data_IF_286941351411
#
_entry.id   IF_286941351411
#
_cell.length_a   1.000
_cell.length_b   1.000
_cell.length_c   1.000
_cell.angle_alpha   90.00
_cell.angle_beta   90.00
_cell.angle_gamma   90.00
#
_symmetry.space_group_name_H-M   'P 1'
#
loop_
_entity.id
_entity.type
_entity.pdbx_description
1 polymer ?
#
# COMPACT_ATOMS: atom_id res chain seq x y z
N UNK A 1 10.07 -10.33 -2.83
CA UNK A 1 10.90 -11.59 -1.93
C UNK A 1 11.27 -12.81 -2.88
N UNK A 2 12.33 -13.88 -2.85
CA UNK A 2 12.39 -14.46 -3.61
C UNK A 2 11.64 -16.31 -3.27
N UNK A 3 11.19 -16.79 -4.17
CA UNK A 3 10.63 -18.24 -4.01
C UNK A 3 10.68 -18.73 -2.39
N UNK A 4 9.88 -19.68 -2.09
CA UNK A 4 9.92 -20.30 -0.61
C UNK A 4 10.87 -19.37 0.52
N UNK A 5 10.74 -18.13 0.47
CA UNK A 5 10.78 -17.32 1.69
C UNK A 5 9.79 -16.63 2.56
N UNK A 6 10.14 -16.46 3.80
CA UNK A 6 9.28 -15.72 4.68
C UNK A 6 10.01 -14.59 5.28
N UNK A 7 9.22 -13.87 5.09
CA UNK A 7 9.29 -12.25 5.60
C UNK A 7 8.73 -12.68 7.38
N UNK A 8 9.90 -12.58 8.17
CA UNK A 8 9.72 -12.96 9.46
C UNK A 8 8.84 -12.19 10.61
N UNK A 9 7.75 -12.73 11.14
CA UNK A 9 7.18 -12.02 12.28
C UNK A 9 7.60 -10.87 12.53
N UNK A 10 6.57 -9.64 12.60
CA UNK A 10 7.15 -8.27 13.14
C UNK A 10 5.45 -7.12 13.23
N UNK A 11 6.02 -6.50 13.62
CA UNK A 11 5.12 -5.05 14.15
C UNK A 11 5.63 -4.12 13.27
N UNK A 12 5.22 -3.02 12.91
CA UNK A 12 5.97 -1.48 12.69
C UNK A 12 4.51 -0.54 13.27
N UNK A 13 5.43 0.49 13.48
CA UNK A 13 4.68 1.62 14.36
C UNK A 13 4.01 2.56 13.50
N UNK A 14 3.64 2.15 12.38
CA UNK A 14 2.54 2.43 10.70
C UNK A 14 1.66 2.17 10.44
N UNK A 15 0.99 2.54 9.66
CA UNK A 15 -0.31 1.99 9.06
C UNK A 15 0.51 1.28 7.55
N UNK A 16 0.14 0.38 7.09
CA UNK A 16 0.54 -0.30 5.97
C UNK A 16 -0.75 -0.49 4.87
N UNK A 17 -0.40 0.03 3.75
CA UNK A 17 -1.06 -0.75 2.68
C UNK A 17 0.16 -1.34 2.00
N UNK A 18 -0.18 -2.91 1.47
CA UNK A 18 0.27 -3.68 0.56
C UNK A 18 -0.38 -3.88 -1.21
N UNK A 19 0.17 -3.59 -1.68
CA UNK A 19 -0.65 -3.98 -3.47
C UNK A 19 0.36 -4.70 -3.65
N UNK A 20 0.05 -6.29 -4.22
CA UNK A 20 0.25 -7.26 -5.04
C UNK A 20 1.14 -6.77 -6.16
N UNK A 21 2.16 -6.78 -6.58
CA UNK A 21 2.47 -6.28 -8.37
C UNK A 21 2.91 -7.23 -8.67
N UNK A 22 3.34 -8.36 -8.48
CA UNK A 22 3.60 -9.26 -9.16
C UNK A 22 3.77 -11.07 -8.32
N UNK A 23 2.98 -11.66 -8.26
CA UNK A 23 2.99 -13.57 -7.82
C UNK A 23 2.17 -13.51 -6.85
N UNK A 24 2.16 -14.80 -5.87
CA UNK A 24 1.10 -14.71 -4.83
C UNK A 24 2.18 -15.17 -3.32
N UNK A 25 1.30 -14.72 -2.48
CA UNK A 25 1.83 -14.45 -1.13
C UNK A 25 0.71 -14.49 -0.01
N UNK A 26 0.95 -16.00 0.76
CA UNK A 26 0.44 -16.30 2.41
C UNK A 26 0.82 -14.33 3.24
N UNK A 27 -0.38 -14.09 3.53
CA UNK A 27 -0.02 -12.61 4.39
C UNK A 27 -0.66 -13.19 5.71
N UNK A 28 -0.07 -13.14 7.45
CA UNK A 28 -0.52 -13.71 8.53
C UNK A 28 -0.90 -12.43 9.28
N UNK A 29 -1.49 -12.31 9.70
CA UNK A 29 -1.47 -10.72 10.41
C UNK A 29 -2.49 -10.78 11.79
N UNK A 30 -2.07 -9.78 12.77
CA UNK A 30 -3.08 -10.05 14.03
C UNK A 30 -3.86 -9.23 13.92
N UNK A 31 -5.65 -9.23 13.91
CA UNK A 31 -7.00 -8.51 13.73
C UNK A 31 -7.57 -9.11 15.05
N UNK A 32 -8.02 -7.89 15.52
CA UNK A 32 -8.83 -7.79 16.95
C UNK A 32 -8.25 -9.33 17.92
N UNK A 33 -7.32 -9.34 17.97
CA UNK A 33 -6.76 -10.43 19.16
C UNK A 33 -6.55 -12.05 18.55
N UNK A 34 -6.77 -12.10 17.07
CA UNK A 34 -6.54 -12.94 16.57
C UNK A 34 -6.03 -13.38 15.10
N UNK A 35 -4.95 -14.57 15.10
CA UNK A 35 -4.11 -14.53 14.12
C UNK A 35 -4.83 -14.80 13.02
N UNK A 36 -5.21 -14.14 11.92
CA UNK A 36 -5.66 -13.89 10.23
C UNK A 36 -4.66 -14.47 9.03
N UNK A 37 -5.12 -15.44 8.58
CA UNK A 37 -4.37 -15.57 7.48
C UNK A 37 -5.29 -16.09 6.01
N UNK A 38 -4.88 -15.09 5.33
CA UNK A 38 -4.84 -14.63 3.22
C UNK A 38 -4.05 -15.14 2.78
N UNK A 39 -4.75 -15.51 1.36
CA UNK A 39 -3.77 -15.60 0.26
C UNK A 39 -4.35 -14.26 -0.64
N UNK A 40 -2.97 -13.40 -0.57
CA UNK A 40 -3.25 -12.75 -1.55
C UNK A 40 -2.60 -13.11 -2.92
N UNK A 41 -3.28 -12.55 -4.07
CA UNK A 41 -2.97 -12.90 -5.22
C UNK A 41 -2.53 -11.49 -6.35
N UNK A 42 -2.01 -11.31 -7.13
CA UNK A 42 -1.39 -10.43 -8.20
C UNK A 42 -2.83 -9.23 -8.16
N UNK A 43 -2.72 -7.83 -7.71
CA UNK A 43 -3.81 -6.93 -7.66
C UNK A 43 -4.54 -6.44 -6.47
N UNK A 44 -4.16 -7.24 -5.56
CA UNK A 44 -4.98 -7.54 -4.08
C UNK A 44 -4.11 -6.29 -3.50
N UNK A 45 -5.42 -5.32 -2.61
CA UNK A 45 -4.52 -4.49 -1.49
C UNK A 45 -5.10 -5.01 -0.43
N UNK A 46 -4.42 -5.09 0.66
CA UNK A 46 -4.53 -5.34 2.36
C UNK A 46 -4.18 -3.98 3.06
N UNK A 47 -5.01 -3.59 4.23
CA UNK A 47 -4.72 -2.58 4.88
C UNK A 47 -3.57 -3.48 6.18
N UNK A 48 -2.65 -3.36 6.95
CA UNK A 48 -2.57 -3.68 8.32
C UNK A 48 -2.15 -2.19 9.08
N UNK A 49 -2.90 -2.06 10.02
CA UNK A 49 -2.75 -1.38 11.35
C UNK A 49 -1.24 -1.23 12.07
N UNK A 50 -0.73 -0.15 12.38
CA UNK A 50 0.14 -0.16 13.02
C UNK A 50 0.06 -0.62 14.59
N UNK A 51 1.19 -1.45 14.67
CA UNK A 51 0.88 -2.53 15.65
C UNK A 51 0.63 -4.16 15.73
N UNK A 52 -0.07 -4.14 14.35
CA UNK A 52 -0.31 -5.39 14.28
C UNK A 52 1.01 -6.15 13.67
N UNK A 53 1.02 -7.09 14.56
CA UNK A 53 2.25 -8.65 14.17
C UNK A 53 1.59 -8.99 12.70
N UNK A 54 2.24 -8.81 11.60
CA UNK A 54 2.19 -9.63 10.66
C UNK A 54 3.73 -10.59 10.04
N UNK A 55 3.06 -11.46 9.27
CA UNK A 55 4.29 -12.14 8.29
C UNK A 55 3.72 -12.37 6.99
N UNK A 56 4.63 -12.25 5.96
CA UNK A 56 4.37 -13.13 4.56
C UNK A 56 4.91 -13.76 3.75
N UNK A 57 4.59 -14.70 3.69
CA UNK A 57 5.21 -16.23 3.13
C UNK A 57 5.07 -16.10 1.19
N UNK A 58 6.21 -16.44 0.68
CA UNK A 58 6.21 -16.59 -0.59
C UNK A 58 6.28 -17.68 -1.02
N UNK A 59 5.41 -18.62 -1.11
CA UNK A 59 5.14 -20.21 -1.08
C UNK A 59 5.52 -20.91 -2.57
N UNK A 60 5.41 -19.50 -3.43
CA UNK A 60 5.45 -19.87 -4.94
C UNK A 60 6.87 -20.49 -5.34
N UNK A 61 6.53 -21.47 -6.23
CA UNK A 61 7.69 -22.81 -6.46
C UNK A 61 8.89 -22.24 -7.40
N UNK A 62 8.27 -21.13 -8.00
CA UNK A 62 9.77 -20.26 -9.13
C UNK A 62 9.27 -18.62 -8.97
N UNK A 63 8.51 -18.48 -8.94
CA UNK A 63 8.82 -16.51 -8.93
C UNK A 63 8.65 -16.01 -8.04
N UNK A 64 8.96 -14.56 -8.51
CA UNK A 64 9.56 -13.67 -7.07
C UNK A 64 8.17 -12.83 -6.84
N UNK A 65 7.92 -12.68 -5.69
CA UNK A 65 7.27 -12.23 -5.36
C UNK A 65 7.22 -10.73 -5.07
N UNK A 66 6.49 -9.69 -6.23
CA UNK A 66 6.89 -8.39 -6.02
C UNK A 66 6.13 -7.29 -5.34
N UNK A 67 5.58 -6.68 -3.98
CA UNK A 67 4.69 -5.52 -3.50
C UNK A 67 5.45 -4.41 -3.38
N UNK A 68 4.41 -3.58 -3.54
CA UNK A 68 4.54 -2.25 -3.31
C UNK A 68 3.73 -1.80 -2.12
N UNK A 69 4.70 -0.80 -1.31
CA UNK A 69 3.91 -0.26 -0.09
C UNK A 69 3.36 1.37 -0.03
N UNK A 70 2.17 1.30 0.67
CA UNK A 70 2.54 2.52 0.97
C UNK A 70 2.67 2.84 2.78
N UNK A 71 3.11 3.52 3.58
CA UNK A 71 3.54 3.62 4.72
C UNK A 71 2.73 4.84 5.10
N UNK A 72 2.12 4.99 6.68
CA UNK A 72 1.58 6.31 7.23
C UNK A 72 3.04 6.45 7.78
N UNK A 73 3.23 7.35 7.83
CA UNK A 73 4.46 8.02 8.87
C UNK A 73 4.08 8.84 10.03
N UNK A 74 2.49 8.91 9.89
CA UNK A 74 2.19 10.71 10.76
C UNK A 74 2.23 10.47 12.47
N UNK A 75 2.17 8.91 12.40
CA UNK A 75 2.52 9.16 14.00
C UNK A 75 3.29 7.85 14.47
N UNK A 76 4.22 7.93 13.74
CA UNK A 76 5.66 7.56 13.75
C UNK A 76 6.66 8.01 15.06
N UNK A 77 7.27 7.36 15.66
CA UNK A 77 7.73 7.58 16.88
C UNK A 77 8.74 8.79 16.57
N UNK A 78 9.22 9.15 15.27
CA UNK A 78 10.21 10.31 15.18
C UNK A 78 11.58 10.13 14.73
N UNK A 79 11.79 8.91 14.59
CA UNK A 79 13.74 8.69 14.64
C UNK A 79 13.84 8.19 13.10
N UNK A 80 12.92 7.88 12.43
CA UNK A 80 12.75 7.33 11.00
C UNK A 80 11.36 7.69 10.40
N UNK A 81 10.84 7.44 8.98
CA UNK A 81 9.78 7.73 8.67
C UNK A 81 8.81 6.44 9.02
N UNK A 82 9.47 4.96 9.58
CA UNK A 82 8.87 4.16 10.49
C UNK A 82 9.91 3.14 11.13
N UNK A 83 9.82 2.29 12.07
CA UNK A 83 10.16 1.65 12.89
C UNK A 83 9.62 0.35 12.83
N UNK A 84 10.26 -0.81 12.59
CA UNK A 84 9.99 -2.61 12.22
C UNK A 84 10.92 -3.17 13.85
N UNK A 85 9.72 -3.90 14.59
CA UNK A 85 9.64 -4.01 15.82
C UNK A 85 9.59 -6.22 14.98
N UNK A 86 11.02 -6.71 15.25
CA UNK A 86 10.65 -8.05 14.94
C UNK A 86 10.93 -8.64 16.43
N UNK A 87 9.88 -9.91 15.59
CA UNK A 87 9.60 -10.70 16.80
C UNK A 87 10.32 -12.45 16.76
N UNK A 88 10.67 -12.82 15.29
CA UNK A 88 11.42 -13.46 14.70
C UNK A 88 12.43 -12.91 13.87
N UNK A 89 13.53 -13.52 13.27
CA UNK A 89 14.72 -13.19 12.99
C UNK A 89 16.16 -14.26 13.55
N UNK A 90 16.96 -13.75 12.34
CA UNK A 90 18.13 -13.97 12.85
C UNK A 90 19.74 -13.31 12.26
N UNK A 91 20.97 -12.92 13.29
CA UNK A 91 21.74 -12.26 12.51
C UNK A 91 21.66 -10.68 12.87
N UNK A 92 22.13 -9.53 11.98
CA UNK A 92 21.65 -8.75 12.34
C UNK A 92 20.50 -7.57 12.84
N UNK A 93 19.61 -8.60 12.66
CA UNK A 93 17.94 -8.13 13.01
C UNK A 93 17.91 -8.71 14.45
N UNK A 94 17.44 -8.55 15.53
CA UNK A 94 17.39 -9.21 16.76
C UNK A 94 15.93 -9.03 17.19
N UNK A 95 15.65 -9.93 17.49
CA UNK A 95 14.06 -9.98 18.26
C UNK A 95 14.07 -9.09 19.53
N UNK A 96 12.67 -8.24 19.41
CA UNK A 96 12.88 -7.35 20.50
C UNK A 96 12.61 -8.38 21.93
N UNK A 97 12.32 -9.52 21.83
CA UNK A 97 12.09 -10.14 22.84
C UNK A 97 13.92 -10.16 23.99
N UNK A 98 15.02 -10.45 22.80
CA UNK A 98 16.18 -10.51 23.31
C UNK A 98 16.83 -9.04 24.13
N UNK A 99 15.92 -7.97 23.72
CA UNK A 99 16.48 -6.75 24.42
C UNK A 99 15.84 -6.93 25.91
N UNK A 100 15.10 -7.62 26.53
CA UNK A 100 14.52 -7.72 27.76
C UNK A 100 15.50 -9.04 28.95
N UNK A 101 15.81 -8.89 30.01
CA UNK A 101 16.53 -9.54 30.96
C UNK A 101 16.18 -11.16 31.03
N UNK A 102 16.89 -12.01 30.80
CA UNK A 102 16.29 -13.24 30.72
C UNK A 102 15.89 -14.03 32.07
N UNK A 103 15.98 -13.21 33.22
CA UNK A 103 14.80 -14.11 34.25
C UNK A 103 13.51 -13.67 33.78
N UNK A 104 13.39 -12.02 33.23
CA UNK A 104 12.03 -11.76 33.58
C UNK A 104 11.34 -12.83 32.17
N UNK A 105 12.04 -12.98 30.50
CA UNK A 105 11.18 -13.78 29.83
C UNK A 105 10.90 -15.15 30.21
N UNK A 106 11.92 -16.06 31.14
CA UNK A 106 12.31 -17.25 31.84
C UNK A 106 10.48 -17.35 32.55
N UNK A 107 10.35 -16.44 33.26
CA UNK A 107 9.39 -15.84 34.24
C UNK A 107 8.49 -15.90 33.57
N UNK A 108 8.02 -14.54 32.35
CA UNK A 108 6.90 -14.81 31.60
C UNK A 108 6.73 -15.53 30.85
N UNK A 109 7.87 -16.68 30.28
CA UNK A 109 7.45 -17.08 29.62
C UNK A 109 6.85 -18.64 30.27
N UNK A 110 7.12 -18.81 31.40
CA UNK A 110 6.85 -20.01 32.13
C UNK A 110 8.27 -21.14 31.85
N UNK A 111 9.18 -20.93 31.15
CA UNK A 111 10.44 -21.79 30.47
C UNK A 111 11.36 -21.80 31.11
N UNK A 112 12.13 -22.55 30.99
CA UNK A 112 13.88 -22.56 31.31
C UNK A 112 14.87 -21.72 30.63
N UNK A 113 15.77 -21.89 31.05
CA UNK A 113 16.71 -21.15 30.70
C UNK A 113 17.17 -21.49 29.55
N UNK A 114 17.45 -23.02 29.40
CA UNK A 114 18.05 -23.78 28.58
C UNK A 114 17.05 -23.32 26.99
N UNK A 115 15.70 -23.59 27.71
CA UNK A 115 14.89 -23.63 26.11
C UNK A 115 15.14 -22.67 25.98
N UNK A 116 14.69 -21.02 26.58
CA UNK A 116 14.95 -19.80 26.26
C UNK A 116 16.16 -19.35 25.47
N UNK A 117 17.46 -20.23 25.45
CA UNK A 117 18.58 -19.91 24.98
C UNK A 117 18.63 -20.87 23.56
N UNK A 118 17.69 -21.67 23.39
CA UNK A 118 17.21 -22.71 22.10
C UNK A 118 16.33 -21.66 20.90
N UNK A 119 15.63 -21.41 21.74
CA UNK A 119 14.60 -20.39 20.59
C UNK A 119 15.24 -18.57 20.37
N UNK A 120 15.23 -18.01 21.43
CA UNK A 120 16.52 -17.17 21.30
C UNK A 120 17.63 -17.14 21.73
N UNK A 121 18.33 -17.55 20.38
CA UNK A 121 20.02 -18.05 20.42
C UNK A 121 20.21 -16.27 20.32
N UNK A 122 21.58 -15.84 20.97
CA UNK A 122 22.04 -14.87 20.91
C UNK A 122 23.06 -14.71 19.79
N UNK A 123 22.77 -14.75 18.41
CA UNK A 123 23.29 -14.41 17.24
C UNK A 123 24.34 -13.00 17.56
N UNK A 124 25.50 -13.43 18.24
CA UNK A 124 26.74 -12.31 17.57
C UNK A 124 27.15 -12.87 16.21
N UNK A 125 27.17 -12.33 15.22
CA UNK A 125 27.26 -11.75 13.86
C UNK A 125 26.52 -12.75 12.81
N UNK A 126 25.88 -12.91 13.17
CA UNK A 126 25.17 -13.43 11.41
C UNK A 126 24.82 -12.59 10.78
N UNK A 127 24.84 -12.82 9.11
CA UNK A 127 24.68 -12.32 8.17
C UNK A 127 23.34 -12.10 7.76
N UNK A 128 22.42 -12.62 8.55
CA UNK A 128 20.70 -12.54 7.94
C UNK A 128 20.27 -11.63 8.06
N UNK A 129 19.30 -11.50 6.69
CA UNK A 129 18.07 -10.06 7.03
C UNK A 129 17.22 -10.77 7.61
N UNK A 130 15.87 -9.54 7.47
CA UNK A 130 14.24 -10.16 7.78
C UNK A 130 13.94 -11.16 6.94
N UNK A 131 14.35 -11.82 5.41
CA UNK A 131 13.85 -12.66 4.87
C UNK A 131 14.50 -13.96 5.27
N UNK A 132 14.03 -14.75 5.53
CA UNK A 132 14.32 -15.97 5.57
C UNK A 132 13.98 -17.26 4.96
N UNK A 133 14.88 -18.32 4.63
CA UNK A 133 14.38 -19.62 4.01
C UNK A 133 12.99 -20.40 4.72
N UNK A 134 12.15 -20.51 3.83
CA UNK A 134 10.56 -21.15 4.58
C UNK A 134 10.58 -22.42 3.30
N UNK A 135 11.01 -23.68 4.39
CA UNK A 135 10.69 -24.67 3.80
C UNK A 135 9.82 -25.35 4.69
N UNK A 136 7.93 -25.78 4.34
CA UNK A 136 7.13 -26.94 4.77
C UNK A 136 8.01 -27.81 4.76
N UNK A 137 8.28 -28.88 6.00
CA UNK A 137 8.81 -29.81 5.94
C UNK A 137 7.71 -30.66 6.21
N UNK A 138 6.91 -31.42 5.41
CA UNK A 138 6.21 -32.46 5.58
C UNK A 138 6.57 -34.00 6.39
N UNK A 139 6.53 -33.47 7.55
CA UNK A 139 7.76 -34.42 8.67
C UNK A 139 6.35 -35.73 8.76
N UNK A 140 6.95 -36.84 7.69
CA UNK A 140 6.78 -38.42 8.11
C UNK A 140 7.69 -39.02 8.51
N UNK A 141 6.97 -39.28 9.77
CA UNK A 141 8.17 -40.16 10.60
C UNK A 141 8.16 -40.18 12.22
N UNK A 142 6.60 -39.86 12.72
CA UNK A 142 6.97 -40.32 14.28
C UNK A 142 6.05 -41.27 14.31
N UNK A 143 6.47 -42.61 15.06
CA UNK A 143 6.01 -43.41 15.08
C UNK A 143 4.83 -42.93 16.59
N UNK A 144 3.85 -43.70 16.78
CA UNK A 144 3.07 -44.02 17.92
C UNK A 144 3.73 -44.82 19.08
N UNK A 145 3.94 -44.27 20.10
CA UNK A 145 3.83 -45.43 21.76
C UNK A 145 2.84 -43.80 22.73
N UNK A 146 1.78 -44.68 22.57
CA UNK A 146 1.25 -45.17 24.01
C UNK A 146 0.85 -44.14 25.12
N UNK A 147 -0.37 -43.90 25.51
CA UNK A 147 -1.58 -43.56 26.55
C UNK A 147 -0.22 -43.26 27.84
N UNK A 148 -0.78 -41.92 28.29
CA UNK A 148 -0.81 -41.75 29.93
C UNK A 148 -1.67 -39.90 29.87
N UNK A 149 -2.85 -40.66 30.40
CA UNK A 149 -4.04 -39.10 30.71
C UNK A 149 -3.23 -39.17 32.39
N UNK A 150 -3.31 -37.63 32.22
CA UNK A 150 -3.14 -37.13 33.77
C UNK A 150 -4.26 -35.34 33.68
N UNK A 151 -5.09 -35.68 34.58
CA UNK A 151 -5.85 -34.80 34.81
C UNK A 151 -5.50 -33.65 35.78
N UNK A 152 -4.64 -32.43 35.32
CA UNK A 152 -4.51 -31.19 36.28
C UNK A 152 -6.21 -30.60 36.86
N UNK A 153 -6.01 -30.66 37.99
CA UNK A 153 -6.84 -29.75 38.80
C UNK A 153 -6.80 -28.34 38.89
N UNK A 154 -7.43 -27.17 38.53
CA UNK A 154 -7.58 -25.89 38.55
C UNK A 154 -7.61 -25.07 39.85
N UNK A 155 -6.54 -24.24 40.22
CA UNK A 155 -6.70 -23.38 41.03
C UNK A 155 -7.07 -21.85 40.74
N UNK A 156 -8.22 -21.18 41.49
CA UNK A 156 -8.29 -20.13 40.60
C UNK A 156 -7.06 -18.79 41.01
N UNK A 157 -6.62 -18.31 40.12
CA UNK A 157 -6.14 -16.90 39.94
C UNK A 157 -6.77 -15.94 39.30
N UNK A 158 -6.77 -14.75 39.94
CA UNK A 158 -7.60 -13.66 40.55
C UNK A 158 -7.20 -12.86 39.03
N UNK A 159 -8.46 -12.67 38.13
CA UNK A 159 -8.30 -11.82 36.91
C UNK A 159 -7.79 -10.72 36.97
N UNK A 160 -6.88 -10.24 35.78
CA UNK A 160 -6.37 -8.77 35.85
C UNK A 160 -7.04 -7.95 34.87
N UNK A 161 -7.38 -6.83 34.44
CA UNK A 161 -8.06 -6.49 33.46
C UNK A 161 -6.73 -6.13 32.17
N UNK A 162 -7.43 -6.85 31.14
CA UNK A 162 -6.47 -6.86 29.85
C UNK A 162 -6.45 -4.95 29.17
N UNK A 163 -4.87 -5.19 28.66
CA UNK A 163 -4.11 -4.09 28.42
C UNK A 163 -4.96 -3.75 26.70
N UNK A 164 -5.43 -2.31 26.53
CA UNK A 164 -5.44 -1.85 25.02
C UNK A 164 -4.33 -1.23 24.37
N UNK A 165 -4.22 -1.81 23.14
CA UNK A 165 -3.27 -0.83 22.60
C UNK A 165 -4.24 0.85 22.56
N UNK A 166 -3.54 1.53 22.52
CA UNK A 166 -3.99 3.12 22.76
C UNK A 166 -3.70 3.22 21.20
N UNK A 167 -4.98 3.02 19.89
CA UNK A 167 -4.91 3.64 19.44
C UNK A 167 -5.72 4.62 19.37
N UNK A 168 -5.85 6.06 18.27
CA UNK A 168 -7.12 6.97 18.77
C UNK A 168 -8.35 6.45 18.32
N UNK A 169 -8.97 6.73 19.31
CA UNK A 169 -10.31 6.48 19.67
C UNK A 169 -11.37 6.57 18.73
N UNK A 170 -11.81 5.56 17.99
CA UNK A 170 -13.92 6.30 17.76
C UNK A 170 -14.49 4.78 19.18
N UNK A 171 -15.18 5.33 20.12
CA UNK A 171 -15.36 3.85 21.23
C UNK A 171 -16.90 3.74 20.49
N UNK A 172 -17.00 2.95 19.38
CA UNK A 172 -18.27 2.01 19.31
C UNK A 172 -18.45 1.08 19.50
N UNK A 173 -19.27 0.56 20.52
CA UNK A 173 -19.74 -0.55 21.02
C UNK A 173 -21.01 -0.47 21.04
N UNK A 174 -21.82 -1.96 20.46
CA UNK A 174 -22.59 -2.38 20.97
C UNK A 174 -22.17 -4.24 21.03
N UNK A 175 -22.58 -4.84 22.15
CA UNK A 175 -22.86 -6.06 22.30
C UNK A 175 -22.15 -7.33 23.41
N UNK A 176 -22.55 -6.98 24.22
CA UNK A 176 -21.64 -7.87 25.45
C UNK A 176 -22.02 -9.58 24.53
N UNK A 177 -20.47 -10.21 24.41
CA UNK A 177 -20.74 -12.07 24.44
C UNK A 177 -18.87 -12.16 25.37
N UNK A 178 -19.32 -12.62 26.78
CA UNK A 178 -18.12 -12.75 27.22
C UNK A 178 -17.84 -13.97 26.63
N UNK A 179 -16.27 -14.15 25.69
CA UNK A 179 -15.41 -15.04 25.71
C UNK A 179 -14.30 -14.42 26.40
N UNK A 180 -13.74 -15.43 27.49
CA UNK A 180 -12.63 -15.51 28.15
C UNK A 180 -11.48 -15.94 27.01
N UNK A 181 -10.86 -14.72 26.84
CA UNK A 181 -9.28 -15.25 25.89
C UNK A 181 -8.48 -15.16 26.59
N UNK A 182 -7.77 -15.98 26.56
CA UNK A 182 -6.32 -16.61 26.74
C UNK A 182 -5.71 -17.20 25.94
N UNK A 183 -4.99 -16.35 25.25
CA UNK A 183 -3.83 -16.68 24.38
C UNK A 183 -2.39 -17.03 24.40
N UNK A 184 -1.94 -17.81 24.34
CA UNK A 184 -0.65 -18.21 24.85
C UNK A 184 0.71 -18.09 23.20
N UNK A 185 1.64 -17.29 23.94
CA UNK A 185 2.50 -17.20 22.86
C UNK A 185 3.07 -18.19 22.36
N UNK A 186 3.25 -19.45 22.93
CA UNK A 186 3.49 -20.78 22.64
C UNK A 186 2.74 -21.57 21.77
N UNK A 187 1.32 -21.07 21.43
CA UNK A 187 0.97 -21.67 20.40
C UNK A 187 1.66 -20.98 18.81
N UNK A 188 1.98 -19.71 18.79
CA UNK A 188 2.27 -18.72 17.75
C UNK A 188 3.21 -19.71 17.61
N UNK A 189 4.91 -19.32 18.46
CA UNK A 189 6.09 -19.86 18.43
C UNK A 189 5.72 -21.55 17.48
N UNK A 190 5.39 -22.12 18.26
CA UNK A 190 5.75 -23.62 17.59
C UNK A 190 4.69 -23.93 16.15
N UNK A 191 3.96 -22.99 15.78
CA UNK A 191 3.69 -23.27 14.53
C UNK A 191 4.72 -22.58 13.65
N UNK A 192 5.80 -22.02 13.84
CA UNK A 192 7.01 -21.67 13.19
C UNK A 192 8.21 -22.63 13.29
N UNK A 193 8.07 -23.13 14.28
CA UNK A 193 9.18 -24.33 15.13
C UNK A 193 8.04 -25.65 14.77
N UNK A 194 7.39 -25.42 13.59
CA UNK A 194 7.72 -27.16 13.19
C UNK A 194 6.70 -27.85 14.08
N UNK A 195 5.78 -27.46 15.00
CA UNK A 195 4.49 -28.37 15.54
C UNK A 195 3.29 -28.02 14.63
N UNK A 196 2.33 -29.04 14.58
CA UNK A 196 1.26 -29.34 14.02
C UNK A 196 -0.01 -29.56 15.22
N UNK A 197 -1.05 -28.60 15.28
CA UNK A 197 -1.89 -28.28 16.39
C UNK A 197 -3.01 -28.17 15.22
N UNK A 198 -4.45 -28.95 16.33
CA UNK A 198 -5.65 -29.35 15.42
C UNK A 198 -6.19 -27.63 15.22
N UNK A 199 -6.65 -27.56 14.11
CA UNK A 199 -7.69 -26.43 13.35
C UNK A 199 -9.01 -26.83 13.92
N UNK A 200 -8.88 -26.67 15.48
CA UNK A 200 -10.96 -26.28 15.73
C UNK A 200 -11.09 -24.35 15.30
N UNK A 201 -12.36 -24.53 14.56
CA UNK A 201 -12.78 -23.52 14.40
C UNK A 201 -13.16 -22.73 15.09
N UNK A 202 -12.50 -21.58 15.24
CA UNK A 202 -13.06 -20.87 16.23
C UNK A 202 -14.03 -19.66 15.48
N UNK A 203 -15.11 -19.18 16.21
CA UNK A 203 -16.03 -18.41 15.68
C UNK A 203 -15.34 -17.46 14.68
N UNK A 204 -15.69 -17.23 13.17
CA UNK A 204 -14.47 -17.03 11.99
C UNK A 204 -14.64 -15.52 12.80
N UNK A 205 -13.20 -14.87 13.12
CA UNK A 205 -12.63 -13.65 13.07
C UNK A 205 -12.73 -12.92 11.96
N UNK A 206 -13.78 -12.12 11.63
CA UNK A 206 -14.20 -11.23 10.76
C UNK A 206 -13.37 -10.46 10.29
N UNK A 207 -12.34 -10.69 9.89
CA UNK A 207 -11.00 -9.98 8.98
C UNK A 207 -11.57 -9.23 7.73
N UNK A 208 -11.19 -7.92 7.59
CA UNK A 208 -11.79 -7.16 6.27
C UNK A 208 -10.88 -8.24 4.66
N UNK A 209 -11.61 -8.70 4.12
CA UNK A 209 -10.96 -9.17 2.84
C UNK A 209 -10.17 -8.34 1.63
N UNK A 210 -9.20 -8.90 1.19
CA UNK A 210 -8.46 -7.69 0.00
C UNK A 210 -9.17 -6.93 -1.22
N UNK A 211 -8.91 -6.26 -1.24
CA UNK A 211 -9.78 -5.86 -2.18
C UNK A 211 -8.95 -5.93 -4.03
N UNK A 212 -9.17 -6.39 -4.62
CA UNK A 212 -8.51 -6.71 -5.75
C UNK A 212 -9.05 -5.56 -7.22
N UNK A 213 -8.06 -4.91 -7.31
CA UNK A 213 -8.05 -3.76 -8.17
C UNK A 213 -8.59 -4.22 -9.79
N UNK A 214 -8.29 -5.48 -10.25
CA UNK A 214 -8.57 -6.18 -11.76
C UNK A 214 -10.25 -7.00 -11.18
N UNK A 215 -10.67 -7.02 -9.65
CA UNK A 215 -12.27 -7.76 -9.87
C UNK A 215 -13.52 -6.78 -10.43
N UNK A 216 -12.85 -5.74 -10.75
CA UNK A 216 -14.02 -4.63 -10.48
C UNK A 216 -13.74 -3.92 -12.00
N UNK A 217 -14.63 -3.60 -12.42
CA UNK A 217 -14.79 -2.96 -13.77
C UNK A 217 -13.56 -1.45 -13.49
N UNK A 218 -13.37 -0.69 -14.35
CA UNK A 218 -12.35 0.87 -14.05
C UNK A 218 -13.24 2.13 -14.00
N UNK A 219 -12.70 2.49 -13.40
CA UNK A 219 -13.72 3.96 -13.03
C UNK A 219 -13.76 4.80 -13.69
N UNK A 220 -12.97 4.39 -15.52
CA UNK A 220 -12.55 5.26 -16.48
C UNK A 220 -12.23 3.86 -17.64
N UNK A 221 -12.68 4.59 -18.63
CA UNK A 221 -12.14 3.60 -19.90
C UNK A 221 -12.74 4.44 -21.23
N UNK A 222 -11.52 4.70 -21.92
CA UNK A 222 -11.52 4.69 -23.24
C UNK A 222 -11.11 4.05 -24.22
N UNK A 223 -11.09 4.48 -25.86
CA UNK A 223 -9.80 3.96 -26.25
C UNK A 223 -8.16 4.25 -26.07
N UNK A 224 -8.39 5.00 -25.41
CA UNK A 224 -6.82 5.37 -25.26
C UNK A 224 -6.25 5.12 -23.76
N UNK A 225 -6.83 4.52 -22.82
CA UNK A 225 -6.57 4.04 -21.61
C UNK A 225 -7.75 3.90 -20.71
N UNK A 226 -7.33 3.03 -19.68
CA UNK A 226 -8.05 3.34 -18.47
C UNK A 226 -7.60 3.79 -17.14
N UNK A 227 -8.26 3.82 -15.82
CA UNK A 227 -7.89 3.73 -14.50
C UNK A 227 -9.17 3.36 -13.83
N UNK A 228 -7.99 3.24 -12.79
CA UNK A 228 -8.86 2.55 -11.26
C UNK A 228 -8.48 3.23 -10.47
N UNK A 229 -9.30 3.94 -9.52
CA UNK A 229 -9.25 4.61 -8.50
C UNK A 229 -10.13 4.03 -7.29
N UNK A 230 -9.52 3.70 -6.15
CA UNK A 230 -10.20 2.48 -4.81
C UNK A 230 -9.99 3.76 -3.76
N UNK A 231 -11.47 4.16 -3.12
CA UNK A 231 -11.50 4.79 -2.11
C UNK A 231 -12.17 4.01 -1.03
N UNK A 232 -12.49 4.68 0.15
CA UNK A 232 -12.79 3.92 1.40
C UNK A 232 -14.14 3.19 1.31
N UNK A 233 -15.24 4.03 0.46
CA UNK A 233 -16.27 3.63 0.26
C UNK A 233 -16.13 2.68 -1.03
N UNK A 234 -15.20 1.86 -0.77
CA UNK A 234 -15.22 0.62 -2.09
C UNK A 234 -14.22 -0.50 -1.43
N UNK A 235 -13.16 0.62 -0.19
CA UNK A 235 -12.85 -0.70 0.88
C UNK A 235 -12.48 0.39 1.69
N UNK A 236 -13.59 -0.51 2.89
CA UNK A 236 -13.29 0.73 4.08
C UNK A 236 -12.05 0.70 4.85
N UNK A 237 -11.16 -0.54 4.84
CA UNK A 237 -9.93 -0.52 5.76
C UNK A 237 -8.93 0.82 4.98
N UNK A 238 -9.24 1.23 4.33
CA UNK A 238 -8.48 2.02 3.49
C UNK A 238 -8.39 3.64 4.37
N UNK A 239 -9.46 3.87 5.06
CA UNK A 239 -9.89 5.04 5.87
C UNK A 239 -8.64 5.13 6.69
N UNK A 240 -8.19 3.87 7.38
CA UNK A 240 -7.43 3.64 8.63
C UNK A 240 -6.38 4.42 8.66
N UNK A 241 -5.87 4.44 7.41
CA UNK A 241 -4.47 5.49 6.50
C UNK A 241 -4.67 6.83 6.13
N UNK A 242 -6.24 7.30 5.82
CA UNK A 242 -6.70 8.36 4.78
C UNK A 242 -5.73 7.94 3.73
N UNK A 243 -5.71 6.71 3.18
CA UNK A 243 -4.78 6.59 1.99
C UNK A 243 -5.70 5.95 0.93
N UNK A 244 -5.81 6.76 -0.76
CA UNK A 244 -6.34 5.82 -1.43
C UNK A 244 -5.66 5.11 -2.57
N UNK A 245 -6.32 4.74 -3.33
CA UNK A 245 -5.20 3.49 -4.29
C UNK A 245 -5.51 4.08 -5.72
N UNK A 246 -4.50 3.91 -6.73
CA UNK A 246 -4.86 3.74 -8.27
C UNK A 246 -4.22 3.26 -9.14
N UNK A 247 -4.33 3.12 -10.17
CA UNK A 247 -3.77 2.46 -11.17
C UNK A 247 -4.47 3.22 -12.62
N UNK A 248 -3.67 3.61 -13.33
CA UNK A 248 -3.78 3.98 -14.56
C UNK A 248 -2.72 3.08 -15.61
N UNK A 249 -3.53 3.11 -16.92
CA UNK A 249 -2.95 2.87 -18.12
C UNK A 249 -3.45 3.35 -19.26
N UNK A 250 -1.94 3.97 -19.70
CA UNK A 250 -1.99 4.62 -21.01
C UNK A 250 -1.42 3.69 -22.66
N UNK A 251 -2.74 4.25 -23.25
CA UNK A 251 -1.98 3.35 -24.46
C UNK A 251 -0.71 4.40 -25.20
N UNK A 252 0.28 3.89 -26.18
CA UNK A 252 1.06 4.62 -26.66
C UNK A 252 0.80 5.69 -27.53
N UNK A 253 1.49 6.77 -26.83
CA UNK A 253 1.42 8.48 -26.88
C UNK A 253 0.03 8.55 -26.24
N UNK A 254 -0.27 8.46 -25.74
CA UNK A 254 -2.03 8.97 -25.46
C UNK A 254 -1.32 9.82 -23.92
N UNK A 255 -2.09 10.35 -23.68
CA UNK A 255 -2.19 10.66 -22.64
C UNK A 255 -3.26 11.09 -21.28
N UNK A 256 -2.96 11.45 -20.27
CA UNK A 256 -4.21 11.47 -19.18
C UNK A 256 -3.86 13.25 -19.18
N UNK A 257 -5.14 13.47 -19.15
CA UNK A 257 -5.19 14.89 -19.83
C UNK A 257 -4.70 15.86 -18.66
N UNK A 258 -4.12 17.08 -18.94
CA UNK A 258 -3.95 18.10 -17.64
C UNK A 258 -4.73 17.90 -17.12
N UNK A 259 -4.61 18.13 -15.95
CA UNK A 259 -5.69 18.15 -14.64
C UNK A 259 -5.32 18.53 -13.25
N UNK A 260 -5.78 19.09 -11.91
CA UNK A 260 -5.76 19.40 -10.78
C UNK A 260 -6.41 17.87 -9.54
N UNK A 261 -5.29 17.38 -9.14
CA UNK A 261 -5.61 17.49 -7.65
C UNK A 261 -6.05 18.43 -6.62
N UNK A 262 -7.74 18.19 -6.11
CA UNK A 262 -8.11 19.31 -5.13
C UNK A 262 -8.16 18.29 -3.40
N UNK A 263 -8.24 17.37 -3.46
CA UNK A 263 -8.00 16.51 -2.17
C UNK A 263 -6.86 15.65 -1.59
N UNK A 264 -5.82 15.22 -2.59
CA UNK A 264 -4.95 14.48 -2.40
C UNK A 264 -3.69 14.63 -3.17
N UNK A 265 -2.71 15.01 -2.60
CA UNK A 265 -1.60 14.52 -3.14
C UNK A 265 -1.31 12.94 -3.96
N UNK A 266 -0.66 12.69 -4.95
CA UNK A 266 -0.38 11.93 -5.74
C UNK A 266 1.18 11.23 -5.24
N UNK A 267 1.61 9.89 -5.06
CA UNK A 267 2.67 9.65 -5.39
C UNK A 267 2.56 7.61 -6.17
N UNK A 268 3.55 7.54 -7.04
CA UNK A 268 3.45 5.95 -8.09
C UNK A 268 4.47 5.49 -8.11
N UNK A 269 4.41 4.74 -8.56
CA UNK A 269 5.92 3.69 -9.13
C UNK A 269 4.88 2.86 -10.50
N UNK A 270 6.10 3.74 -11.53
CA UNK A 270 5.48 3.15 -12.77
C UNK A 270 5.90 1.90 -13.10
N UNK A 271 4.91 0.87 -13.13
CA UNK A 271 5.22 -0.72 -13.46
C UNK A 271 5.53 -1.20 -14.89
N UNK A 272 5.05 -0.33 -15.71
CA UNK A 272 5.63 -0.76 -17.21
C UNK A 272 5.59 0.24 -18.25
N UNK A 273 6.29 0.49 -19.26
CA UNK A 273 6.67 0.96 -20.10
C UNK A 273 7.57 2.82 -19.39
N UNK A 274 7.12 3.14 -20.50
CA UNK A 274 8.10 4.84 -20.21
C UNK A 274 7.17 5.91 -20.72
N UNK A 275 7.45 6.77 -20.10
CA UNK A 275 6.48 8.31 -20.63
C UNK A 275 6.73 9.44 -19.98
N UNK A 276 6.36 10.60 -20.26
CA UNK A 276 6.40 12.25 -19.55
C UNK A 276 5.38 12.62 -18.60
N UNK A 277 6.35 12.82 -17.42
CA UNK A 277 5.09 13.70 -16.62
C UNK A 277 5.66 15.09 -16.43
N UNK A 278 4.58 16.07 -16.36
CA UNK A 278 4.71 17.60 -16.79
C UNK A 278 4.03 18.29 -15.18
N UNK A 279 4.50 19.02 -14.58
CA UNK A 279 3.99 19.59 -13.85
C UNK A 279 3.98 21.27 -13.92
N UNK A 280 3.25 22.28 -13.21
CA UNK A 280 2.92 23.85 -13.31
C UNK A 280 3.19 24.05 -12.26
N UNK A 281 3.97 25.18 -11.50
CA UNK A 281 4.10 26.01 -10.91
C UNK A 281 2.08 26.93 -10.71
N UNK A 282 1.83 27.77 -9.82
CA UNK A 282 0.54 28.37 -9.61
C UNK A 282 1.01 29.72 -10.70
N UNK A 283 2.00 30.22 -10.97
CA UNK A 283 2.17 31.23 -11.82
C UNK A 283 2.47 30.96 -13.47
N UNK A 284 2.44 29.63 -13.63
CA UNK A 284 2.15 29.23 -15.08
C UNK A 284 3.59 28.45 -15.39
N UNK A 285 4.59 28.71 -14.67
CA UNK A 285 5.86 28.35 -15.45
C UNK A 285 6.10 26.78 -14.71
N UNK A 286 6.40 26.08 -16.00
CA UNK A 286 6.82 24.69 -15.96
C UNK A 286 7.78 24.32 -14.73
N UNK A 287 7.18 23.62 -13.70
CA UNK A 287 8.07 23.53 -12.58
C UNK A 287 8.85 22.17 -12.64
N UNK A 288 7.94 20.90 -14.03
CA UNK A 288 9.10 19.78 -14.18
C UNK A 288 8.44 19.33 -15.05
N UNK A 289 9.54 18.80 -15.86
CA UNK A 289 9.07 17.80 -17.12
C UNK A 289 10.51 16.59 -17.13
N UNK A 290 9.70 15.44 -16.92
CA UNK A 290 10.81 14.27 -16.16
C UNK A 290 10.12 13.11 -17.14
N UNK A 291 10.98 12.51 -17.73
CA UNK A 291 10.98 11.09 -18.52
C UNK A 291 10.53 10.46 -17.30
N UNK A 292 9.53 9.07 -17.18
CA UNK A 292 9.83 7.80 -16.43
C UNK A 292 9.92 6.88 -17.25
N UNK A 293 10.13 5.68 -16.55
CA UNK A 293 10.44 4.58 -17.22
C UNK A 293 9.97 3.65 -15.72
N UNK A 294 9.86 2.02 -15.97
CA UNK A 294 9.46 1.07 -15.26
C UNK A 294 10.77 1.35 -13.77
N UNK A 295 9.74 1.56 -12.42
CA UNK A 295 10.81 1.00 -11.31
C UNK A 295 11.08 2.45 -10.98
N UNK A 296 10.66 3.93 -11.68
CA UNK A 296 10.65 5.06 -11.39
C UNK A 296 9.61 5.27 -10.14
N UNK A 297 9.70 6.36 -9.41
CA UNK A 297 8.68 6.95 -8.39
C UNK A 297 8.52 8.70 -8.96
N UNK A 298 7.37 8.37 -9.11
CA UNK A 298 6.97 9.76 -8.79
C UNK A 298 6.32 10.94 -7.57
N UNK A 299 5.97 11.75 -7.36
CA UNK A 299 5.30 12.84 -6.19
C UNK A 299 4.84 13.73 -6.51
N UNK A 300 3.32 13.92 -6.71
CA UNK A 300 2.90 15.05 -7.28
C UNK A 300 2.17 15.71 -6.09
N UNK A 301 1.93 16.93 -5.58
CA UNK A 301 1.49 17.51 -4.35
C UNK A 301 0.32 17.92 -5.49
N UNK A 302 -0.31 18.14 -3.80
CA UNK A 302 -1.91 18.22 -3.84
C UNK A 302 -2.15 20.07 -4.63
N UNK A 303 -2.72 20.38 -5.63
CA UNK A 303 -3.15 22.00 -6.32
C UNK A 303 -2.51 21.97 -7.80
N UNK A 304 -1.68 21.10 -7.56
CA UNK A 304 -0.66 21.45 -8.93
C UNK A 304 -1.01 20.90 -9.86
N UNK A 305 -1.23 21.68 -11.17
CA UNK A 305 -1.34 20.95 -12.40
C UNK A 305 -0.50 20.50 -13.20
N UNK A 306 -0.85 19.05 -13.80
CA UNK A 306 -0.20 18.15 -14.35
C UNK A 306 -0.74 17.60 -15.07
N UNK A 307 0.06 16.87 -15.83
CA UNK A 307 -0.23 15.82 -17.21
C UNK A 307 0.91 14.80 -17.40
N UNK A 308 -0.06 13.55 -17.46
CA UNK A 308 1.00 12.46 -17.79
C UNK A 308 0.90 11.85 -19.19
N UNK A 309 2.03 11.36 -19.92
CA UNK A 309 1.86 11.41 -21.41
C UNK A 309 2.97 9.83 -21.77
N UNK A 310 2.22 8.82 -22.05
CA UNK A 310 3.08 7.60 -22.78
C UNK A 310 3.73 8.21 -23.74
N UNK A 311 4.83 7.39 -23.83
CA UNK A 311 5.83 7.15 -24.77
C UNK A 311 5.26 6.54 -26.00
N UNK A 312 5.41 7.14 -27.36
CA UNK A 312 5.06 6.34 -29.02
C UNK A 312 5.89 5.04 -28.77
N UNK A 313 6.42 4.18 -27.63
CA UNK A 313 6.95 3.11 -27.76
C UNK A 313 6.68 1.91 -27.49
N UNK A 314 5.11 2.00 -26.48
CA UNK A 314 4.63 1.13 -25.62
C UNK A 314 3.57 1.70 -24.50
N UNK A 315 2.81 1.18 -24.15
CA UNK A 315 1.87 1.43 -22.90
C UNK A 315 2.28 2.34 -21.46
N UNK A 316 2.19 3.16 -20.64
CA UNK A 316 2.57 3.69 -19.92
C UNK A 316 1.60 3.54 -19.00
N UNK A 317 2.16 2.29 -17.52
CA UNK A 317 1.58 1.91 -16.82
C UNK A 317 2.26 1.98 -15.35
N UNK A 318 0.66 2.59 -14.57
CA UNK A 318 1.17 2.93 -13.60
C UNK A 318 0.60 3.04 -12.48
N UNK A 319 0.90 2.60 -10.87
CA UNK A 319 0.10 2.12 -9.68
C UNK A 319 0.53 3.36 -8.62
N UNK A 320 -0.24 3.89 -8.09
CA UNK A 320 0.16 4.50 -7.03
C UNK A 320 -0.94 4.95 -5.63
N UNK A 321 -0.85 5.77 -4.81
CA UNK A 321 -1.27 5.96 -3.68
C UNK A 321 -2.18 7.83 -3.68
N UNK A 322 -2.87 7.93 -2.79
CA UNK A 322 -3.30 8.93 -2.93
C UNK A 322 -3.57 9.44 -1.15
N UNK A 323 -2.87 10.68 -0.63
CA UNK A 323 -3.07 11.09 0.40
C UNK A 323 -4.25 11.39 1.39
N UNK A 324 -5.15 10.73 0.70
CA UNK A 324 -6.52 10.64 0.91
C UNK A 324 -7.65 9.34 0.40
N UNK A 325 -8.31 8.77 1.33
CA UNK A 325 -9.39 7.94 1.11
C UNK A 325 -10.33 8.16 0.99
N UNK A 326 -10.56 9.54 0.59
CA UNK A 326 -11.98 10.16 0.39
C UNK A 326 -11.56 10.47 -1.29
N UNK A 327 -12.81 10.49 -2.28
CA UNK A 327 -13.35 10.65 -3.54
C UNK A 327 -12.06 12.04 -3.59
N UNK A 328 -11.52 11.97 -4.40
CA UNK A 328 -10.55 12.63 -5.09
C UNK A 328 -11.23 13.39 -5.92
N UNK A 329 -11.81 13.09 -6.92
CA UNK A 329 -12.33 14.00 -7.58
C UNK A 329 -11.38 14.92 -8.86
N UNK A 330 -10.59 14.57 -9.81
CA UNK A 330 -9.46 15.09 -10.64
C UNK A 330 -10.52 16.08 -11.20
N UNK A 331 -9.90 17.37 -11.61
CA UNK A 331 -10.62 18.65 -12.44
C UNK A 331 -9.80 18.68 -13.14
N UNK A 332 -10.68 18.32 -14.66
CA UNK A 332 -9.32 18.38 -15.73
C UNK A 332 -9.85 19.54 -16.73
N UNK A 333 -8.95 20.03 -16.39
CA UNK A 333 -8.55 21.33 -16.93
C UNK A 333 -9.11 21.35 -18.97
N UNK A 334 -8.56 20.65 -19.46
CA UNK A 334 -8.82 20.07 -21.02
C UNK A 334 -9.96 19.26 -21.21
N UNK A 335 -10.84 18.92 -22.50
CA UNK A 335 -11.58 18.28 -22.51
C UNK A 335 -13.06 18.48 -22.56
N UNK A 336 -14.01 17.56 -23.03
CA UNK A 336 -15.17 17.78 -23.03
C UNK A 336 -16.23 18.14 -21.55
N UNK A 337 -15.14 17.34 -20.17
CA UNK A 337 -15.82 17.37 -18.97
C UNK A 337 -14.89 18.33 -17.93
N UNK A 338 -14.36 19.31 -18.92
CA UNK A 338 -12.90 20.00 -17.90
C UNK A 338 -14.04 21.32 -17.31
N UNK A 339 -12.26 22.09 -17.13
CA UNK A 339 -13.43 22.97 -15.72
C UNK A 339 -12.98 24.35 -17.26
N UNK A 340 -12.13 24.42 -18.26
CA UNK A 340 -12.29 25.23 -19.37
C UNK A 340 -13.80 25.35 -20.20
N UNK A 341 -13.95 24.18 -20.50
CA UNK A 341 -15.89 23.56 -21.13
C UNK A 341 -16.73 24.41 -19.97
N UNK A 342 -16.84 23.98 -18.55
CA UNK A 342 -17.68 24.68 -17.97
C UNK A 342 -17.66 26.08 -17.23
N UNK A 343 -16.33 26.68 -17.55
CA UNK A 343 -16.86 28.13 -17.57
C UNK A 343 -16.26 28.77 -18.69
N UNK A 344 -17.13 28.33 -20.04
CA UNK A 344 -17.16 28.40 -20.82
C UNK A 344 -18.00 30.24 -21.12
N UNK A 345 -17.41 31.20 -21.29
CA UNK A 345 -18.37 32.31 -20.79
C UNK A 345 -17.15 33.72 -21.16
N UNK A 346 -18.31 34.93 -21.06
CA UNK A 346 -17.20 36.18 -21.37
C UNK A 346 -15.83 36.40 -20.76
N UNK A 347 -16.78 35.84 -19.31
CA UNK A 347 -15.26 36.08 -17.88
C UNK A 347 -14.34 35.68 -17.95
N UNK A 348 -13.98 34.27 -18.86
CA UNK A 348 -12.95 33.73 -18.95
C UNK A 348 -12.35 34.09 -20.36
N UNK A 349 -13.37 33.94 -21.11
CA UNK A 349 -12.61 35.44 -22.58
C UNK A 349 -12.20 36.45 -22.37
N UNK A 350 -12.56 36.94 -21.67
CA UNK A 350 -11.98 38.53 -21.09
C UNK A 350 -10.56 38.32 -19.96
N UNK A 351 -10.81 37.21 -18.99
CA UNK A 351 -9.62 37.02 -18.22
C UNK A 351 -8.36 36.35 -19.07
N UNK A 352 -8.54 35.44 -20.36
CA UNK A 352 -7.68 35.22 -21.37
C UNK A 352 -7.08 35.98 -22.35
N UNK A 353 -8.14 37.40 -22.27
CA UNK A 353 -7.65 38.80 -23.47
C UNK A 353 -8.02 38.28 -25.11
N UNK A 354 -9.16 37.28 -24.97
CA UNK A 354 -9.19 36.48 -26.34
C UNK A 354 -11.12 36.77 -26.55
N UNK A 355 -11.56 37.18 -27.91
CA UNK A 355 -12.64 36.80 -28.22
C UNK A 355 -13.53 35.91 -27.66
N UNK A 356 -14.88 35.81 -27.13
CA UNK A 356 -15.39 34.48 -26.62
C UNK A 356 -15.42 33.55 -27.92
N UNK A 357 -15.69 34.18 -29.27
CA UNK A 357 -15.84 32.74 -30.33
C UNK A 357 -15.12 32.18 -30.48
N UNK A 358 -13.46 32.50 -30.40
CA UNK A 358 -12.46 32.20 -31.00
C UNK A 358 -11.68 30.96 -29.01
N UNK A 359 -12.35 31.82 -27.72
CA UNK A 359 -11.68 30.60 -26.91
C UNK A 359 -12.75 29.43 -27.14
N UNK A 360 -14.13 29.60 -27.34
CA UNK A 360 -15.16 28.50 -27.83
C UNK A 360 -14.19 27.69 -28.59
N UNK A 361 -13.88 28.30 -29.63
CA UNK A 361 -13.23 27.30 -30.94
C UNK A 361 -12.01 26.30 -30.67
N UNK A 362 -11.15 27.30 -29.50
CA UNK A 362 -10.04 26.17 -28.53
C UNK A 362 -10.47 25.01 -28.06
N UNK A 363 -11.45 25.88 -26.92
CA UNK A 363 -11.90 24.50 -25.73
C UNK A 363 -12.61 23.61 -26.04
N UNK A 364 -13.53 24.00 -27.08
CA UNK A 364 -14.27 22.75 -28.14
C UNK A 364 -13.80 21.80 -28.99
N UNK A 365 -12.33 22.19 -29.48
CA UNK A 365 -11.89 21.21 -29.64
C UNK A 365 -11.55 19.92 -29.90
N UNK A 366 -11.13 19.55 -28.44
CA UNK A 366 -10.76 17.91 -28.03
C UNK A 366 -12.56 17.66 -27.34
N UNK A 367 -12.57 16.50 -28.18
CA UNK A 367 -14.04 15.64 -27.73
C UNK A 367 -14.08 14.62 -27.16
N UNK A 368 -12.46 13.96 -26.70
CA UNK A 368 -12.05 12.86 -25.87
C UNK A 368 -12.09 13.33 -24.27
N UNK A 369 -12.55 12.98 -23.58
CA UNK A 369 -12.24 13.09 -22.05
C UNK A 369 -11.50 12.57 -21.39
N UNK A 370 -10.96 12.93 -20.16
CA UNK A 370 -9.97 12.12 -19.14
C UNK A 370 -8.47 11.93 -20.14
N UNK A 371 -8.85 10.86 -20.67
CA UNK A 371 -7.57 9.94 -21.63
C UNK A 371 -7.56 10.51 -23.30
N UNK A 372 -6.90 11.32 -23.24
CA UNK A 372 -6.65 11.80 -24.05
C UNK A 372 -6.28 11.54 -25.44
N UNK A 373 -6.20 11.51 -27.27
CA UNK A 373 -5.47 11.23 -28.34
C UNK A 373 -3.91 11.10 -28.41
N UNK A 374 -3.26 10.45 -28.88
CA UNK A 374 -1.68 10.88 -29.26
C UNK A 374 -1.47 12.35 -29.72
N UNK A 375 -0.10 12.97 -28.65
CA UNK A 375 0.57 13.95 -29.37
C UNK A 375 0.62 14.11 -30.73
N UNK A 376 0.85 15.11 -31.91
CA UNK A 376 0.93 15.59 -32.71
C UNK A 376 2.05 14.87 -32.94
N UNK A 377 2.82 14.49 -34.04
CA UNK A 377 3.81 14.35 -34.72
C UNK A 377 4.54 15.75 -34.76
N UNK A 378 5.72 15.97 -34.10
CA UNK A 378 6.38 16.63 -34.57
C UNK A 378 6.67 17.15 -36.22
N UNK A 379 6.27 18.26 -36.85
CA UNK A 379 6.19 18.53 -38.18
C UNK A 379 8.57 18.44 -38.26
N UNK A 380 8.48 17.64 -39.27
CA UNK A 380 9.97 17.76 -39.10
C UNK A 380 10.42 18.82 -40.16
N UNK A 381 10.78 19.67 -39.43
CA UNK A 381 11.02 21.00 -39.92
C UNK A 381 11.21 22.55 -39.08
N UNK A 382 9.82 22.48 -38.34
CA UNK A 382 9.41 23.10 -37.50
C UNK A 382 10.70 23.98 -36.30
N UNK A 383 11.34 24.75 -36.63
CA UNK A 383 12.26 25.57 -35.34
C UNK A 383 11.36 25.70 -34.42
N UNK A 384 11.53 24.87 -33.21
CA UNK A 384 11.21 24.87 -31.58
C UNK A 384 10.58 26.70 -31.47
N UNK A 385 8.97 27.07 -31.53
CA UNK A 385 9.01 27.90 -30.97
C UNK A 385 9.26 28.10 -29.64
N UNK A 386 10.21 29.34 -29.91
CA UNK A 386 10.84 29.65 -28.15
C UNK A 386 8.73 29.38 -27.54
N UNK A 387 8.91 28.40 -26.18
CA UNK A 387 7.95 28.79 -25.46
C UNK A 387 7.24 30.11 -25.06
N UNK A 388 5.97 30.39 -25.52
CA UNK A 388 4.78 31.36 -25.13
C UNK A 388 5.27 31.94 -23.80
N UNK A 389 5.98 32.32 -23.27
CA UNK A 389 6.28 32.71 -21.48
C UNK A 389 5.66 34.50 -22.16
N UNK A 390 4.63 34.52 -21.81
CA UNK A 390 3.74 35.75 -21.11
C UNK A 390 5.07 36.54 -20.60
N UNK A 391 5.76 37.22 -21.52
CA UNK A 391 6.13 38.88 -20.75
C UNK A 391 5.44 39.69 -20.18
N UNK A 392 4.59 39.56 -19.16
CA UNK A 392 3.98 40.06 -18.36
C UNK A 392 5.03 41.40 -17.75
N UNK A 393 4.48 42.35 -18.43
CA UNK A 393 5.58 43.74 -18.02
C UNK A 393 5.71 43.71 -16.20
N UNK A 394 6.51 43.75 -16.37
CA UNK A 394 6.93 44.94 -14.69
C UNK A 394 6.55 46.00 -14.81
N UNK A 395 5.37 46.80 -14.64
CA UNK A 395 4.87 48.32 -14.33
C UNK A 395 3.59 47.52 -13.51
N UNK A 396 3.66 48.09 -12.72
CA UNK A 396 4.21 49.24 -12.09
C UNK A 396 4.49 48.72 -10.79
#
# INVERSE_FOLDING_TARGET
MEPKTLFVPQYIDSNLILFVQRGDVKVGWIHKGGLVEKQLKMGDVLQIDAGSIFYMVNTGKGQRLHIICSIDASDSAGFAPYQSFYLGGGGKQTSVLAGFEPKILVTALNTTYDELGRILPVRTGGTGGPFVSYTTESGSGGKEHGQGGERDVGENGRESEPWRPVGRGDDDEPGSGQSTWTWSWRKLMSRFIGGELNKKSDKTLRAPEPYNLFDHEPSFRNTYGWSISVDKHDYEPLDHSDIGVYLVNLTAGSMMAPHVNPRATEYGVVLAGEGVIQVVFPNGSLAMSAEVRAGDVFWIPRHLPFVQVASRGGPFVFFGFTTSARRNKPQFLTGPTSVLRMMLGPELAAGLGVPQKELRKVVEAQTVAVIEPPLPEKEKGRKEREPFVMKQVARE
#
